data_IF_158126449579
#
_entry.id   IF_158126449579
#
_cell.length_a   1.000
_cell.length_b   1.000
_cell.length_c   1.000
_cell.angle_alpha   90.00
_cell.angle_beta   90.00
_cell.angle_gamma   90.00
#
_symmetry.space_group_name_H-M   'P 1'
#
loop_
_entity.id
_entity.type
_entity.pdbx_description
1 polymer ?
#
# COMPACT_ATOMS: atom_id res chain seq x y z
N UNK A 1 -23.99 -36.37 -11.20
CA UNK A 1 -24.26 -35.57 -9.83
C UNK A 1 -24.12 -34.04 -10.44
N UNK A 2 -25.35 -33.12 -10.35
CA UNK A 2 -25.30 -32.17 -11.18
C UNK A 2 -24.30 -31.15 -10.38
N UNK A 3 -23.56 -31.01 -11.53
CA UNK A 3 -23.09 -29.42 -11.32
C UNK A 3 -23.91 -28.07 -11.24
N UNK A 4 -24.23 -27.66 -10.32
CA UNK A 4 -24.50 -26.28 -10.28
C UNK A 4 -23.60 -25.20 -10.23
N UNK A 5 -23.54 -24.49 -11.67
CA UNK A 5 -23.42 -23.36 -11.80
C UNK A 5 -24.09 -22.32 -10.83
N UNK A 6 -23.12 -21.79 -9.67
CA UNK A 6 -23.34 -20.86 -8.68
C UNK A 6 -22.93 -19.14 -9.64
N UNK A 7 -23.50 -18.68 -10.35
CA UNK A 7 -23.16 -17.39 -10.47
C UNK A 7 -23.35 -16.30 -9.66
N UNK A 8 -22.78 -15.89 -8.62
CA UNK A 8 -22.54 -15.07 -7.69
C UNK A 8 -22.79 -13.77 -8.07
N UNK A 9 -24.27 -13.19 -8.23
CA UNK A 9 -24.11 -11.13 -8.43
C UNK A 9 -24.32 -10.73 -6.96
N UNK A 10 -23.40 -9.69 -6.91
CA UNK A 10 -23.49 -8.74 -5.60
C UNK A 10 -23.81 -7.53 -5.97
N UNK A 11 -24.50 -6.69 -5.26
CA UNK A 11 -24.66 -5.36 -5.73
C UNK A 11 -24.29 -4.54 -4.43
N UNK A 12 -23.18 -3.53 -4.95
CA UNK A 12 -22.85 -2.46 -3.82
C UNK A 12 -23.66 -1.18 -3.55
N UNK A 13 -23.64 -0.52 -2.68
CA UNK A 13 -23.83 0.64 -2.35
C UNK A 13 -23.29 1.24 -1.88
N UNK A 14 -22.68 3.00 -3.12
CA UNK A 14 -21.98 3.87 -1.85
C UNK A 14 -22.76 5.27 -1.47
N UNK A 15 -22.52 5.08 -0.80
CA UNK A 15 -23.20 6.70 -0.13
C UNK A 15 -21.97 7.82 -0.03
N UNK A 16 -21.68 8.76 -0.71
CA UNK A 16 -20.60 9.81 -0.73
C UNK A 16 -22.17 10.80 -0.48
N UNK A 17 -21.84 11.24 0.91
CA UNK A 17 -22.13 12.51 1.24
C UNK A 17 -21.23 13.38 1.53
N UNK A 18 -20.94 14.25 -0.16
CA UNK A 18 -19.98 15.50 0.22
C UNK A 18 -20.61 16.86 0.02
N UNK A 19 -20.30 17.48 1.62
CA UNK A 19 -20.40 18.71 1.69
C UNK A 19 -18.72 19.50 1.09
N UNK A 20 -18.89 19.96 0.10
CA UNK A 20 -17.63 21.06 0.06
C UNK A 20 -18.38 22.32 -0.20
N UNK A 21 -18.17 23.23 0.67
CA UNK A 21 -16.79 24.72 0.44
C UNK A 21 -16.01 24.78 -0.76
N UNK A 22 -16.27 24.93 -2.26
CA UNK A 22 -14.89 25.61 -2.94
C UNK A 22 -14.35 26.76 -2.52
N UNK A 23 -13.16 26.61 -2.22
CA UNK A 23 -12.19 27.69 -1.68
C UNK A 23 -10.90 27.08 -1.40
N UNK A 24 -10.27 26.27 -2.09
CA UNK A 24 -8.89 26.20 -1.72
C UNK A 24 -8.21 26.61 -3.04
N UNK A 25 -7.08 27.36 -2.96
CA UNK A 25 -6.45 28.19 -4.11
C UNK A 25 -5.56 26.91 -4.91
N UNK A 26 -5.72 27.01 -6.04
CA UNK A 26 -4.86 26.09 -6.75
C UNK A 26 -3.43 27.17 -6.67
N UNK A 27 -2.37 25.88 -5.92
CA UNK A 27 -0.96 25.67 -6.66
C UNK A 27 -0.13 24.69 -5.60
N UNK A 28 0.22 23.51 -6.44
CA UNK A 28 0.64 22.34 -6.38
C UNK A 28 1.22 21.95 -5.36
N UNK A 29 0.54 21.72 -3.58
CA UNK A 29 1.44 20.59 -2.67
C UNK A 29 -0.43 20.09 -2.07
N UNK A 30 -0.55 18.99 -2.49
CA UNK A 30 -1.25 18.21 -1.29
C UNK A 30 -1.74 16.66 -2.32
N UNK A 31 -0.09 16.26 -2.65
CA UNK A 31 -0.31 14.80 -2.99
C UNK A 31 -0.72 14.00 -1.99
N UNK A 32 -1.75 13.58 -1.87
CA UNK A 32 -2.77 12.78 -0.87
C UNK A 32 -2.28 11.05 -1.74
N UNK A 33 -2.04 10.44 -0.58
CA UNK A 33 -2.16 9.02 -1.34
C UNK A 33 -2.43 8.69 -2.22
N UNK A 34 -2.27 8.27 -3.47
CA UNK A 34 -3.66 8.00 -4.67
C UNK A 34 -4.29 7.20 -3.99
N UNK A 35 -4.27 6.22 -3.39
CA UNK A 35 -5.39 5.25 -2.39
C UNK A 35 -6.43 6.14 -2.04
N UNK A 36 -6.22 6.99 -1.33
CA UNK A 36 -7.26 8.08 -0.85
C UNK A 36 -8.03 8.82 -1.94
N UNK A 37 -7.28 9.09 -2.88
CA UNK A 37 -8.39 9.84 -3.80
C UNK A 37 -8.79 8.82 -5.08
N UNK A 38 -8.55 7.81 -5.54
CA UNK A 38 -9.11 6.60 -5.40
C UNK A 38 -10.80 6.61 -4.46
N UNK A 39 -11.59 7.52 -5.23
CA UNK A 39 -13.02 7.45 -4.89
C UNK A 39 -13.42 5.74 -5.23
N UNK A 40 -13.62 5.18 -4.36
CA UNK A 40 -13.47 3.28 -4.12
C UNK A 40 -14.96 3.91 -4.81
N UNK A 41 -14.67 3.78 -6.26
CA UNK A 41 -15.67 3.63 -7.12
C UNK A 41 -16.41 2.26 -7.40
N UNK A 42 -17.42 1.63 -7.11
CA UNK A 42 -18.72 0.44 -7.70
C UNK A 42 -17.62 -0.41 -8.51
N UNK A 43 -16.50 -1.53 -7.65
CA UNK A 43 -16.28 -2.15 -8.30
C UNK A 43 -17.09 -3.45 -8.06
N UNK A 44 -17.02 -3.87 -9.21
CA UNK A 44 -18.12 -4.87 -9.80
C UNK A 44 -16.97 -6.08 -10.47
N UNK A 45 -15.92 -6.99 -9.79
CA UNK A 45 -15.30 -7.53 -10.55
C UNK A 45 -15.94 -8.94 -10.89
N UNK A 46 -15.79 -9.06 -12.06
CA UNK A 46 -16.11 -10.01 -13.10
C UNK A 46 -14.86 -11.24 -12.72
N UNK A 47 -14.87 -12.38 -11.20
CA UNK A 47 -13.89 -13.31 -11.00
C UNK A 47 -14.05 -14.28 -11.92
N UNK A 48 -12.57 -14.87 -12.55
CA UNK A 48 -12.63 -16.02 -12.87
C UNK A 48 -13.08 -17.10 -11.28
N UNK A 49 -13.13 -18.32 -12.20
CA UNK A 49 -12.98 -19.38 -11.01
C UNK A 49 -12.18 -19.10 -9.82
N UNK A 50 -12.05 -18.25 -8.90
CA UNK A 50 -11.03 -18.23 -7.77
C UNK A 50 -11.71 -18.78 -6.67
N UNK A 51 -10.62 -19.25 -5.32
CA UNK A 51 -11.32 -19.68 -4.16
C UNK A 51 -11.82 -18.47 -3.44
N UNK A 52 -11.78 -17.14 -3.86
CA UNK A 52 -11.77 -16.13 -2.66
C UNK A 52 -13.06 -15.22 -3.50
N UNK A 53 -14.26 -14.96 -2.72
CA UNK A 53 -15.76 -13.95 -2.67
C UNK A 53 -15.09 -12.80 -2.12
N UNK A 54 -15.04 -11.44 -2.54
CA UNK A 54 -14.42 -10.31 -1.51
C UNK A 54 -15.44 -9.24 -1.60
N UNK A 55 -16.03 -8.80 -0.91
CA UNK A 55 -17.51 -7.51 -1.28
C UNK A 55 -16.53 -6.31 -0.85
N UNK A 56 -16.78 -5.22 -0.85
CA UNK A 56 -16.20 -4.13 0.24
C UNK A 56 -17.12 -2.71 0.06
N UNK A 57 -17.35 -2.01 1.07
CA UNK A 57 -18.04 -0.56 1.29
C UNK A 57 -17.37 -0.05 2.01
N UNK A 58 -16.80 1.03 1.15
CA UNK A 58 -16.36 2.46 2.43
C UNK A 58 -17.37 3.21 1.98
N UNK A 59 -17.12 4.37 3.06
CA UNK A 59 -17.50 5.71 3.10
C UNK A 59 -15.99 6.36 3.49
N UNK A 60 -16.51 7.44 3.38
CA UNK A 60 -15.82 8.94 3.62
C UNK A 60 -16.47 9.77 4.52
N UNK A 61 -16.27 10.51 4.73
CA UNK A 61 -16.90 11.94 5.45
C UNK A 61 -16.26 12.73 6.41
N UNK A 62 -16.01 14.55 5.64
CA UNK A 62 -15.05 15.19 5.62
C UNK A 62 -16.63 15.74 6.29
N UNK A 63 -15.29 16.66 7.34
CA UNK A 63 -15.99 17.85 8.41
C UNK A 63 -14.90 18.66 8.67
N UNK A 64 -15.08 19.80 7.74
CA UNK A 64 -14.35 21.63 8.00
C UNK A 64 -15.13 22.41 8.84
N UNK A 65 -14.80 22.42 9.35
CA UNK A 65 -15.55 23.82 10.37
C UNK A 65 -14.77 25.04 9.94
N UNK A 66 -15.09 26.25 8.42
CA UNK A 66 -14.86 27.09 8.30
C UNK A 66 -15.53 28.16 8.51
N UNK A 67 -15.86 28.96 10.01
CA UNK A 67 -16.63 29.66 10.26
C UNK A 67 -15.91 31.26 9.04
N UNK A 68 -16.74 31.29 8.22
CA UNK A 68 -15.98 32.75 7.09
C UNK A 68 -16.47 34.10 8.36
N UNK A 69 -15.15 34.58 8.23
CA UNK A 69 -15.49 36.47 9.13
C UNK A 69 -15.55 36.74 7.14
N UNK A 70 -16.81 37.88 7.53
CA UNK A 70 -17.50 38.17 6.45
C UNK A 70 -16.30 39.59 5.88
N UNK A 71 -15.65 40.08 6.61
CA UNK A 71 -14.63 41.39 6.43
C UNK A 71 -13.36 40.99 6.22
N UNK A 72 -12.79 40.37 5.85
CA UNK A 72 -11.78 40.47 5.77
C UNK A 72 -11.42 39.35 4.29
N UNK A 73 -12.12 38.21 3.92
CA UNK A 73 -11.88 37.21 3.30
C UNK A 73 -10.88 36.65 2.54
N UNK A 74 -9.94 36.52 3.57
CA UNK A 74 -9.09 34.98 4.22
C UNK A 74 -10.07 34.14 5.44
N UNK A 75 -10.40 32.92 4.92
CA UNK A 75 -11.17 32.05 6.11
C UNK A 75 -10.39 30.61 5.44
N UNK A 76 -9.14 30.29 5.75
CA UNK A 76 -8.56 28.73 5.65
C UNK A 76 -8.84 28.73 6.94
N UNK A 77 -9.84 27.61 7.54
CA UNK A 77 -9.56 26.91 9.09
C UNK A 77 -7.95 26.73 9.08
N UNK A 78 -7.25 26.52 10.30
CA UNK A 78 -6.40 26.05 10.75
C UNK A 78 -5.86 24.78 10.99
N UNK A 79 -7.12 23.97 10.80
CA UNK A 79 -7.09 22.34 10.61
C UNK A 79 -8.63 22.28 10.49
N UNK A 80 -8.44 20.70 10.22
CA UNK A 80 -9.54 19.94 9.63
C UNK A 80 -9.76 18.41 9.93
N UNK A 81 -11.15 18.33 10.86
CA UNK A 81 -11.40 16.89 10.76
C UNK A 81 -11.94 16.67 9.58
N UNK A 82 -11.76 14.63 9.77
CA UNK A 82 -11.54 13.77 8.58
C UNK A 82 -12.16 12.23 8.83
N UNK A 83 -12.74 11.98 8.83
CA UNK A 83 -13.20 10.44 8.91
C UNK A 83 -13.50 9.20 8.14
N UNK A 84 -12.94 7.93 7.70
CA UNK A 84 -12.80 7.50 7.03
C UNK A 84 -13.67 5.52 7.94
N UNK A 85 -15.03 5.25 7.42
CA UNK A 85 -15.15 4.09 7.73
C UNK A 85 -15.21 3.24 6.31
N UNK A 86 -15.02 1.99 6.61
CA UNK A 86 -14.87 1.05 6.14
C UNK A 86 -15.59 -0.45 6.16
N UNK A 87 -15.68 -1.24 5.69
CA UNK A 87 -16.61 -2.83 5.84
C UNK A 87 -16.43 -3.31 4.71
N UNK A 88 -15.72 -4.77 4.76
CA UNK A 88 -14.86 -5.51 3.66
C UNK A 88 -15.89 -6.93 4.87
N UNK A 89 -16.36 -7.66 3.90
CA UNK A 89 -16.52 -9.29 3.94
C UNK A 89 -15.29 -9.96 2.85
N UNK A 90 -15.11 -10.67 3.62
CA UNK A 90 -14.03 -11.82 2.59
C UNK A 90 -14.81 -13.39 2.91
N UNK A 91 -14.76 -14.21 1.79
CA UNK A 91 -14.97 -15.35 1.98
C UNK A 91 -13.52 -16.02 1.20
N UNK A 92 -13.08 -17.27 1.89
CA UNK A 92 -11.91 -18.12 1.20
C UNK A 92 -12.15 -19.21 1.37
N UNK A 93 -12.13 -19.75 0.26
CA UNK A 93 -12.01 -21.29 -0.08
C UNK A 93 -10.95 -22.24 0.03
N UNK A 94 -10.79 -23.13 0.42
CA UNK A 94 -9.19 -23.68 0.42
C UNK A 94 -8.43 -22.89 0.58
N UNK A 95 -8.04 -21.96 1.45
CA UNK A 95 -7.01 -21.26 1.58
C UNK A 95 -5.49 -21.52 1.28
N UNK A 96 -5.06 -22.10 2.13
CA UNK A 96 -3.89 -22.69 2.08
C UNK A 96 -4.01 -23.86 1.10
N UNK A 97 -4.35 -24.70 0.13
CA UNK A 97 -4.30 -25.37 -1.17
C UNK A 97 -4.19 -26.70 -0.30
N UNK A 98 -4.34 -26.91 0.74
CA UNK A 98 -3.45 -27.87 1.84
C UNK A 98 -5.32 -28.83 1.80
N UNK A 99 -5.20 -29.72 1.09
CA UNK A 99 -6.35 -30.87 0.96
C UNK A 99 -5.81 -31.60 2.02
N UNK A 100 -6.60 -31.84 3.11
CA UNK A 100 -6.70 -33.12 4.29
C UNK A 100 -5.47 -32.38 5.76
N UNK A 101 -5.75 -31.72 6.18
CA UNK A 101 -4.71 -31.08 7.48
C UNK A 101 -5.67 -32.71 8.01
N UNK A 102 -4.56 -33.53 8.82
CA UNK A 102 -4.44 -34.34 10.07
C UNK A 102 -5.41 -33.54 11.15
N UNK A 103 -6.80 -33.36 11.70
CA UNK A 103 -7.18 -32.75 12.39
C UNK A 103 -6.67 -32.85 13.75
N UNK A 104 -6.02 -32.26 14.42
CA UNK A 104 -5.90 -32.18 15.94
C UNK A 104 -6.96 -31.53 16.55
N UNK A 105 -8.27 -31.32 16.18
CA UNK A 105 -9.06 -30.61 16.94
C UNK A 105 -10.38 -30.97 16.16
N UNK A 106 -10.81 -31.75 14.81
CA UNK A 106 -12.02 -31.84 14.45
C UNK A 106 -12.00 -30.69 13.48
N UNK A 107 -11.31 -29.36 12.48
CA UNK A 107 -11.36 -29.51 11.19
C UNK A 107 -9.88 -29.05 10.53
N UNK A 108 -10.77 -30.45 9.56
CA UNK A 108 -10.16 -29.98 8.21
C UNK A 108 -10.84 -29.05 7.34
N UNK A 109 -11.29 -27.91 7.71
CA UNK A 109 -11.58 -26.93 7.16
C UNK A 109 -10.25 -25.69 7.40
N UNK A 110 -10.39 -25.28 6.19
CA UNK A 110 -9.49 -23.98 5.68
C UNK A 110 -10.44 -22.77 5.23
N UNK A 111 -11.46 -23.03 4.94
CA UNK A 111 -12.66 -22.79 4.56
C UNK A 111 -12.70 -21.30 5.70
N UNK A 112 -12.77 -20.00 5.37
CA UNK A 112 -13.20 -19.08 6.37
C UNK A 112 -14.02 -17.79 6.01
N UNK A 113 -14.92 -17.33 6.73
CA UNK A 113 -15.52 -16.30 6.17
C UNK A 113 -15.43 -15.24 7.33
N UNK A 114 -15.11 -14.14 7.56
CA UNK A 114 -15.28 -13.04 8.26
C UNK A 114 -16.06 -11.38 7.34
N UNK A 115 -16.07 -10.74 8.70
CA UNK A 115 -16.03 -9.10 8.52
C UNK A 115 -14.97 -8.50 9.24
N UNK A 116 -14.49 -7.49 8.33
CA UNK A 116 -13.74 -6.66 8.48
C UNK A 116 -14.78 -5.17 8.57
N UNK A 117 -13.89 -4.19 10.11
CA UNK A 117 -14.63 -2.94 9.99
C UNK A 117 -13.27 -2.30 10.14
N UNK A 118 -13.08 -1.23 9.46
CA UNK A 118 -12.12 0.24 9.86
C UNK A 118 -13.17 1.21 9.90
N UNK A 119 -12.38 2.26 11.34
CA UNK A 119 -12.94 3.31 10.86
C UNK A 119 -11.36 4.02 11.77
N UNK A 120 -11.73 5.40 11.03
CA UNK A 120 -10.28 6.68 10.71
C UNK A 120 -10.67 7.86 11.49
N UNK A 121 -10.49 8.43 12.28
CA UNK A 121 -11.06 9.82 12.73
C UNK A 121 -9.53 10.69 12.87
N UNK A 122 -9.04 11.43 11.89
CA UNK A 122 -8.08 12.54 11.50
C UNK A 122 -8.38 13.85 11.94
N UNK A 123 -7.55 14.15 12.49
CA UNK A 123 -7.15 16.11 12.50
C UNK A 123 -5.96 16.04 12.36
N UNK A 124 -6.42 17.11 10.66
CA UNK A 124 -4.91 18.02 9.96
C UNK A 124 -4.90 19.37 10.75
N UNK A 125 -3.56 19.93 10.49
CA UNK A 125 -3.27 20.97 11.22
C UNK A 125 -2.64 21.89 10.16
N UNK A 126 -2.56 23.15 10.30
CA UNK A 126 -2.29 23.69 9.59
C UNK A 126 -1.86 25.41 9.74
N UNK A 127 -1.47 25.72 10.88
CA UNK A 127 -1.53 27.03 11.53
C UNK A 127 -0.81 28.32 10.48
N UNK A 128 0.16 28.09 9.68
CA UNK A 128 0.72 28.75 8.86
C UNK A 128 1.23 28.09 7.32
N UNK A 129 1.76 28.57 6.71
CA UNK A 129 2.31 28.11 5.42
C UNK A 129 3.96 27.23 5.59
N UNK A 130 4.38 27.33 7.17
CA UNK A 130 5.44 26.55 7.49
C UNK A 130 5.13 25.72 8.44
N UNK A 131 4.42 25.00 9.32
CA UNK A 131 3.81 24.12 9.83
C UNK A 131 2.59 23.60 9.25
N UNK A 132 2.85 22.31 9.56
CA UNK A 132 1.52 21.15 9.05
C UNK A 132 2.09 20.10 10.09
N UNK A 133 0.50 19.05 10.76
CA UNK A 133 0.59 17.99 11.04
C UNK A 133 -0.41 17.12 10.99
N UNK A 134 -0.52 15.99 10.98
CA UNK A 134 -1.69 15.31 11.32
C UNK A 134 -2.12 14.39 12.69
N UNK A 135 -2.81 13.84 13.17
CA UNK A 135 -3.14 12.88 13.93
C UNK A 135 -4.46 12.04 13.60
N UNK A 136 -3.94 11.11 13.54
CA UNK A 136 -5.36 9.99 12.91
C UNK A 136 -5.27 8.75 13.80
N UNK A 137 -6.50 8.74 14.41
CA UNK A 137 -6.73 7.32 15.56
C UNK A 137 -7.49 6.20 14.04
N UNK A 138 -6.93 4.71 14.43
CA UNK A 138 -7.75 3.93 13.66
C UNK A 138 -7.95 2.72 14.64
N UNK A 139 -9.27 2.24 14.20
CA UNK A 139 -10.00 0.90 14.81
C UNK A 139 -10.13 0.50 13.99
N UNK A 140 -9.65 -0.91 13.64
CA UNK A 140 -10.22 -2.11 13.00
C UNK A 140 -10.28 -3.65 13.25
N UNK A 141 -11.42 -4.12 13.11
CA UNK A 141 -11.91 -5.25 13.49
C UNK A 141 -12.42 -6.21 12.94
N UNK A 142 -12.03 -7.50 13.10
CA UNK A 142 -12.53 -8.77 12.44
C UNK A 142 -13.31 -9.31 13.16
N UNK A 143 -14.50 -10.08 12.31
CA UNK A 143 -15.82 -10.34 13.13
C UNK A 143 -15.39 -11.93 12.44
N UNK A 144 -16.15 -12.82 13.03
CA UNK A 144 -16.89 -14.47 12.82
C UNK A 144 -15.67 -14.83 11.84
N UNK A 145 -14.07 -14.82 12.20
CA UNK A 145 -13.51 -15.59 11.27
C UNK A 145 -13.05 -17.04 12.38
N UNK A 146 -12.72 -17.78 11.54
CA UNK A 146 -12.92 -19.50 12.30
C UNK A 146 -11.30 -19.94 12.25
N UNK A 147 -10.47 -19.44 11.46
CA UNK A 147 -9.06 -19.75 11.10
C UNK A 147 -7.91 -18.85 11.63
N UNK A 148 -8.12 -17.54 11.47
CA UNK A 148 -7.18 -16.50 11.99
C UNK A 148 -6.80 -16.63 13.06
N UNK A 149 -5.56 -16.49 13.85
CA UNK A 149 -4.74 -16.24 14.81
C UNK A 149 -4.25 -15.26 15.22
N UNK A 150 -4.90 -13.85 15.54
CA UNK A 150 -3.99 -12.69 15.84
C UNK A 150 -2.72 -12.43 16.71
N UNK A 151 -2.74 -13.77 17.67
CA UNK A 151 -1.28 -13.65 18.61
C UNK A 151 -0.39 -13.98 17.73
N UNK A 152 -0.66 -15.33 17.18
CA UNK A 152 0.71 -15.21 16.14
C UNK A 152 0.55 -14.64 14.84
N UNK A 153 -0.44 -13.32 14.89
CA UNK A 153 -0.10 -12.66 12.89
C UNK A 153 1.01 -11.39 13.95
N UNK A 154 0.38 -11.16 15.43
CA UNK A 154 0.97 -9.62 15.92
C UNK A 154 2.52 -10.54 16.23
N UNK A 155 2.87 -11.68 16.55
CA UNK A 155 4.39 -11.87 16.71
C UNK A 155 5.26 -11.80 16.01
N UNK A 156 4.29 -11.91 14.73
CA UNK A 156 5.41 -11.98 13.37
C UNK A 156 5.31 -10.65 12.71
N UNK A 157 4.49 -9.49 13.23
CA UNK A 157 4.19 -8.52 12.89
C UNK A 157 3.82 -8.39 11.17
N UNK A 158 2.73 -9.13 11.30
CA UNK A 158 1.96 -9.26 10.18
C UNK A 158 0.59 -9.66 10.04
N UNK A 159 -0.31 -8.75 11.07
CA UNK A 159 -1.48 -8.85 11.19
C UNK A 159 -1.82 -7.91 10.71
N UNK A 160 -2.94 -8.28 9.51
CA UNK A 160 -3.65 -7.51 8.46
C UNK A 160 -4.58 -7.00 8.84
N UNK A 161 -5.43 -7.88 9.74
CA UNK A 161 -7.25 -8.07 10.00
C UNK A 161 -7.79 -7.56 11.16
N UNK A 162 -6.81 -7.53 12.34
CA UNK A 162 -7.18 -6.46 13.42
C UNK A 162 -6.16 -5.76 14.33
N UNK A 163 -6.86 -4.83 14.36
CA UNK A 163 -5.71 -3.54 15.32
C UNK A 163 -7.18 -2.84 16.10
N UNK A 164 -7.20 -3.13 17.31
CA UNK A 164 -7.81 -2.18 18.21
C UNK A 164 -7.89 -1.04 17.61
N UNK A 165 -8.40 0.48 18.74
CA UNK A 165 -8.07 1.78 18.69
C UNK A 165 -6.47 2.56 19.21
N UNK A 166 -5.99 2.36 17.78
CA UNK A 166 -4.87 2.75 17.86
C UNK A 166 -4.16 3.99 17.17
N UNK A 167 -2.86 4.83 17.34
CA UNK A 167 -2.63 5.84 16.74
C UNK A 167 -1.40 5.00 15.37
N UNK A 168 -2.87 5.27 14.67
CA UNK A 168 -2.26 4.93 12.72
C UNK A 168 -1.14 6.40 12.41
N UNK A 169 -1.66 7.31 12.50
CA UNK A 169 -0.25 8.95 11.94
C UNK A 169 -0.42 9.71 13.21
N UNK A 170 0.56 10.02 13.62
CA UNK A 170 1.27 11.44 14.27
C UNK A 170 2.08 11.90 13.84
N UNK A 171 2.26 12.64 13.12
CA UNK A 171 3.24 13.66 13.08
C UNK A 171 3.19 15.17 12.66
N UNK A 172 4.39 15.57 12.38
CA UNK A 172 4.80 17.36 12.01
C UNK A 172 5.52 17.55 10.95
N UNK A 173 5.47 18.38 10.40
CA UNK A 173 6.25 18.88 8.83
C UNK A 173 6.32 20.47 9.18
N UNK A 174 7.76 20.90 9.25
CA UNK A 174 8.48 22.20 9.49
C UNK A 174 8.61 22.77 7.37
N UNK A 175 8.37 23.15 7.05
CA UNK A 175 8.97 24.12 6.09
C UNK A 175 9.73 25.04 6.51
N UNK A 176 10.95 25.12 6.32
CA UNK A 176 12.43 26.06 6.57
C UNK A 176 12.11 27.42 6.11
N UNK A 177 11.58 28.04 6.02
CA UNK A 177 10.90 29.42 5.59
C UNK A 177 10.72 29.54 4.23
N UNK A 178 11.10 30.27 3.10
CA UNK A 178 10.87 30.21 2.04
C UNK A 178 11.79 29.25 1.15
N UNK A 179 12.53 28.36 2.02
CA UNK A 179 13.55 27.48 1.49
C UNK A 179 12.81 26.14 0.66
N UNK A 180 13.08 25.58 -0.38
CA UNK A 180 12.68 24.08 -0.28
C UNK A 180 12.55 23.25 0.23
N UNK A 181 13.29 23.62 1.29
CA UNK A 181 13.39 22.35 2.70
C UNK A 181 12.57 22.20 3.35
N UNK A 182 12.40 21.13 3.80
CA UNK A 182 11.65 20.41 4.99
C UNK A 182 11.63 19.59 5.87
N UNK A 183 11.46 19.52 7.10
CA UNK A 183 11.81 18.87 8.35
C UNK A 183 10.37 17.39 8.58
N UNK A 184 10.19 16.45 8.69
CA UNK A 184 8.88 15.87 8.82
C UNK A 184 9.62 14.63 9.80
N UNK A 185 8.02 14.67 10.74
CA UNK A 185 9.27 13.65 11.71
C UNK A 185 8.18 12.65 12.55
N UNK A 186 7.65 12.02 12.88
CA UNK A 186 6.43 11.48 13.73
C UNK A 186 5.83 9.80 12.94
N UNK A 187 4.79 9.48 13.52
CA UNK A 187 4.22 8.55 12.89
C UNK A 187 3.57 8.38 11.49
N UNK A 188 3.91 8.20 10.50
CA UNK A 188 3.68 8.27 9.32
C UNK A 188 3.67 6.94 8.35
N UNK A 189 2.63 7.19 7.31
CA UNK A 189 2.45 6.57 5.81
C UNK A 189 3.78 6.84 5.02
N UNK A 190 4.33 5.31 4.63
CA UNK A 190 5.27 5.86 3.44
C UNK A 190 4.89 5.38 2.33
N UNK A 191 4.73 5.98 1.20
CA UNK A 191 4.26 5.60 0.04
C UNK A 191 4.83 6.39 -0.95
N UNK A 192 5.69 5.22 -1.72
CA UNK A 192 6.46 5.76 -2.75
C UNK A 192 6.85 5.21 -4.02
N UNK A 193 6.95 5.85 -5.59
CA UNK A 193 6.25 5.63 -6.49
C UNK A 193 5.11 4.99 -6.59
N UNK A 194 4.85 3.43 -7.07
CA UNK A 194 4.37 2.48 -7.23
C UNK A 194 3.81 1.90 -6.04
N UNK A 195 4.26 1.70 -4.90
CA UNK A 195 4.65 1.42 -3.45
C UNK A 195 4.59 -0.45 -3.80
N UNK A 196 5.47 -0.72 -4.88
CA UNK A 196 5.99 -1.50 -5.32
C UNK A 196 7.27 -2.43 -4.14
N UNK A 197 7.74 -1.54 -4.20
CA UNK A 197 8.92 -1.50 -2.62
C UNK A 197 8.61 -0.85 -1.32
N UNK A 198 7.66 0.42 -1.39
CA UNK A 198 7.60 0.89 -0.29
C UNK A 198 6.04 1.55 -0.50
N UNK A 199 4.96 0.87 0.18
CA UNK A 199 4.04 1.08 0.61
C UNK A 199 3.19 0.80 1.62
N UNK A 200 2.69 1.73 2.26
CA UNK A 200 1.13 1.74 2.69
C UNK A 200 0.37 0.33 3.01
N UNK A 201 0.34 -0.41 2.47
CA UNK A 201 -0.70 -1.29 2.23
C UNK A 201 -2.19 -1.36 2.90
N UNK A 202 -2.80 -0.16 2.38
CA UNK A 202 -3.83 0.45 2.94
C UNK A 202 -5.21 -0.99 2.56
N UNK A 203 -5.11 -1.45 1.86
CA UNK A 203 -5.35 -2.86 1.29
C UNK A 203 -5.73 -3.86 2.53
N UNK A 204 -4.77 -4.01 3.11
CA UNK A 204 -4.69 -4.76 4.45
C UNK A 204 -6.24 -3.76 5.61
N UNK A 205 -6.93 -4.62 6.25
CA UNK A 205 -7.48 -3.93 7.30
C UNK A 205 -7.06 -2.57 8.37
N UNK A 206 -5.70 -3.22 9.00
CA UNK A 206 -4.44 -2.75 9.18
C UNK A 206 -3.71 -2.47 8.11
N UNK A 207 -3.34 -1.24 7.88
CA UNK A 207 -2.93 -0.48 7.55
C UNK A 207 -0.87 -0.75 7.59
N UNK A 208 -0.29 0.11 6.99
CA UNK A 208 1.86 -0.13 7.58
C UNK A 208 1.75 0.95 7.55
N UNK A 209 2.26 1.58 8.68
CA UNK A 209 2.90 3.11 9.23
C UNK A 209 3.78 2.63 9.82
N UNK A 210 5.28 4.25 9.71
CA UNK A 210 6.29 3.58 10.42
C UNK A 210 6.47 5.17 10.83
N UNK A 211 7.41 4.96 12.12
CA UNK A 211 8.07 6.12 12.76
C UNK A 211 9.10 6.50 12.34
N UNK A 212 9.13 8.16 11.41
CA UNK A 212 10.14 8.15 10.77
C UNK A 212 10.43 9.68 10.95
N UNK A 213 11.57 9.80 10.53
CA UNK A 213 11.82 11.52 10.64
C UNK A 213 12.52 11.25 9.04
N UNK A 214 12.23 12.55 8.34
CA UNK A 214 12.38 13.20 6.90
C UNK A 214 13.24 14.50 6.53
N UNK A 215 14.15 14.29 6.00
CA UNK A 215 14.61 15.56 4.92
C UNK A 215 14.06 15.92 3.66
N UNK A 216 13.45 16.71 3.90
CA UNK A 216 12.84 16.87 1.95
C UNK A 216 13.09 17.89 1.62
N UNK A 217 13.80 17.98 0.21
CA UNK A 217 13.81 19.15 -1.02
C UNK A 217 12.87 19.06 -1.66
N UNK A 218 12.30 19.94 -1.73
CA UNK A 218 10.79 20.28 -2.55
C UNK A 218 11.26 21.51 -3.94
N UNK A 219 11.37 20.62 -4.85
CA UNK A 219 10.93 21.97 -6.24
C UNK A 219 9.71 21.76 -7.17
N UNK A 220 9.42 22.48 -8.00
CA UNK A 220 8.42 22.02 -8.59
C UNK A 220 8.48 20.26 -9.78
N UNK A 221 9.91 20.81 -10.46
CA UNK A 221 10.65 19.55 -11.61
C UNK A 221 11.08 18.57 -10.33
N UNK A 222 11.57 18.63 -9.55
CA UNK A 222 12.66 17.78 -8.53
C UNK A 222 11.97 17.38 -7.10
N UNK A 223 11.85 16.45 -6.69
CA UNK A 223 12.26 16.61 -4.91
C UNK A 223 13.22 15.26 -4.51
N UNK A 224 14.07 15.25 -3.76
CA UNK A 224 14.48 14.66 -3.04
C UNK A 224 14.45 14.34 -1.22
N UNK A 225 13.67 13.31 -1.17
CA UNK A 225 13.27 12.62 0.13
C UNK A 225 14.95 12.05 0.45
N UNK A 226 15.44 12.27 1.88
CA UNK A 226 16.34 11.30 2.61
C UNK A 226 15.61 11.23 4.13
N UNK A 227 15.46 9.61 4.26
CA UNK A 227 14.36 8.67 5.31
C UNK A 227 15.36 8.08 6.22
N UNK A 228 15.13 8.32 7.20
CA UNK A 228 15.24 6.84 8.56
C UNK A 228 14.09 7.20 9.40
N UNK A 229 13.46 5.01 9.31
CA UNK A 229 12.60 4.78 9.38
C UNK A 229 12.44 3.59 10.36
N UNK A 230 11.44 3.00 11.40
CA UNK A 230 11.38 1.81 11.71
C UNK A 230 9.60 1.84 11.16
N UNK A 231 9.71 0.31 11.34
CA UNK A 231 8.21 -0.06 10.63
C UNK A 231 7.60 -0.40 11.67
N UNK A 232 6.44 0.09 11.95
CA UNK A 232 5.92 -0.17 13.10
C UNK A 232 4.88 -1.41 13.32
N UNK A 233 5.02 -2.62 14.22
CA UNK A 233 4.45 -3.15 15.16
C UNK A 233 2.97 -3.25 15.03
N UNK A 234 2.43 -4.12 14.31
CA UNK A 234 0.78 -4.27 14.86
C UNK A 234 0.53 -5.49 16.41
N UNK A 235 0.08 -4.65 17.52
CA UNK A 235 -0.28 -5.64 18.42
C UNK A 235 -1.79 -5.32 18.98
N UNK A 236 -2.62 -6.24 18.37
CA UNK A 236 -3.81 -6.05 18.12
C UNK A 236 -4.64 -6.21 19.94
N UNK A 237 -3.89 -6.34 20.88
CA UNK A 237 -4.02 -6.51 21.61
C UNK A 237 -3.23 -4.90 22.53
N UNK A 238 -2.41 -4.49 22.47
CA UNK A 238 -1.74 -3.08 23.31
C UNK A 238 -1.57 -2.04 22.58
N UNK A 239 -0.88 -1.01 22.96
CA UNK A 239 -0.17 0.16 21.43
C UNK A 239 0.33 -0.61 20.66
N UNK A 240 0.74 -0.51 19.81
CA UNK A 240 1.89 -0.10 18.18
C UNK A 240 3.07 0.75 18.68
N UNK A 241 3.75 -0.22 18.55
CA UNK A 241 5.53 -0.13 18.76
C UNK A 241 6.24 0.22 17.48
N UNK A 242 7.17 0.75 17.26
CA UNK A 242 8.26 0.85 16.24
C UNK A 242 8.78 -0.56 16.32
N UNK A 243 9.05 -1.36 15.40
CA UNK A 243 10.51 -2.72 15.49
C UNK A 243 12.08 -1.98 16.01
N UNK A 244 12.36 -1.62 16.56
CA UNK A 244 13.37 -1.25 16.71
C UNK A 244 14.91 -1.88 16.33
N UNK A 245 14.54 -3.49 15.59
CA UNK A 245 15.50 -4.45 15.20
C UNK A 245 15.23 -4.62 13.87
N UNK A 246 14.20 -3.84 12.92
CA UNK A 246 14.09 -3.13 11.81
C UNK A 246 14.49 -1.83 11.21
N UNK A 247 15.68 -1.72 11.04
CA UNK A 247 16.24 0.15 10.49
C UNK A 247 15.79 0.03 8.88
N UNK A 248 15.34 1.23 8.79
CA UNK A 248 15.01 1.53 7.09
C UNK A 248 15.56 2.72 6.80
N UNK A 249 16.80 3.15 5.91
CA UNK A 249 17.23 4.28 5.79
C UNK A 249 17.18 4.22 4.36
N UNK A 250 16.78 5.27 3.38
CA UNK A 250 16.79 5.78 2.46
C UNK A 250 17.05 7.18 1.62
N UNK A 251 17.56 7.06 0.27
CA UNK A 251 17.32 8.44 -0.37
C UNK A 251 16.22 8.42 -1.88
N UNK A 252 15.23 8.93 -1.84
CA UNK A 252 14.43 8.66 -3.04
C UNK A 252 13.94 10.09 -3.75
N UNK A 253 14.46 10.42 -4.72
CA UNK A 253 14.82 11.44 -6.35
C UNK A 253 13.46 10.84 -7.12
N UNK A 254 12.57 12.10 -7.16
CA UNK A 254 12.03 12.11 -8.38
C UNK A 254 12.04 13.34 -9.01
N UNK A 255 12.00 13.41 -10.36
CA UNK A 255 12.22 14.21 -11.18
C UNK A 255 10.95 14.05 -12.29
N UNK A 256 10.07 15.19 -12.16
CA UNK A 256 8.87 15.41 -12.72
C UNK A 256 9.15 16.06 -14.99
N UNK A 257 7.94 16.30 -14.98
CA UNK A 257 7.84 17.37 -15.85
C UNK A 257 8.78 16.65 -17.33
N UNK A 258 8.84 15.84 -17.25
CA UNK A 258 10.16 14.80 -18.71
C UNK A 258 8.97 14.46 -19.97
N UNK A 259 9.76 14.23 -21.12
CA UNK A 259 8.87 13.91 -22.25
C UNK A 259 8.88 12.07 -21.90
N UNK A 260 9.35 11.51 -21.20
CA UNK A 260 9.08 10.55 -21.03
C UNK A 260 7.89 10.05 -19.77
N UNK A 261 7.65 11.20 -19.37
CA UNK A 261 6.76 10.98 -17.55
C UNK A 261 7.76 11.14 -16.42
N UNK A 262 7.36 10.96 -15.23
CA UNK A 262 7.82 11.02 -13.92
C UNK A 262 9.00 10.18 -13.67
N UNK A 263 10.30 10.12 -13.47
CA UNK A 263 11.30 9.38 -13.05
C UNK A 263 11.82 9.21 -11.54
N UNK A 264 11.69 8.13 -11.39
CA UNK A 264 12.03 8.16 -9.90
C UNK A 264 13.89 7.44 -9.92
N UNK A 265 14.74 7.71 -8.71
CA UNK A 265 15.69 7.72 -8.77
C UNK A 265 15.85 6.68 -7.24
N UNK A 266 16.20 5.93 -6.43
CA UNK A 266 16.47 5.52 -4.97
C UNK A 266 17.32 4.58 -4.84
N UNK A 267 18.08 4.71 -3.54
CA UNK A 267 18.99 3.85 -2.70
C UNK A 267 18.41 3.76 -1.11
N UNK A 268 18.10 2.66 -1.40
CA UNK A 268 17.69 1.74 0.32
C UNK A 268 18.56 0.69 0.53
N UNK A 269 18.23 1.12 2.05
CA UNK A 269 19.26 0.27 3.03
C UNK A 269 18.23 -0.26 3.83
N UNK A 270 18.34 -1.26 4.52
CA UNK A 270 16.96 -2.27 5.34
C UNK A 270 18.16 -3.16 5.91
N UNK A 271 18.30 -3.33 7.45
CA UNK A 271 18.83 -3.23 8.11
C UNK A 271 18.04 -4.25 9.27
N UNK A 272 17.73 -6.04 9.28
CA UNK A 272 16.95 -6.67 9.82
C UNK A 272 17.61 -7.23 11.08
N UNK A 273 17.67 -7.16 12.37
CA UNK A 273 18.64 -8.06 13.14
C UNK A 273 17.84 -9.22 13.68
N UNK A 274 16.28 -9.50 13.62
CA UNK A 274 15.40 -10.53 13.58
C UNK A 274 16.17 -11.95 12.68
N UNK A 275 15.69 -11.25 11.60
CA UNK A 275 16.26 -11.97 10.37
C UNK A 275 17.01 -12.03 9.58
N UNK A 276 18.45 -11.24 10.57
CA UNK A 276 19.98 -11.25 9.90
C UNK A 276 20.06 -11.08 8.60
N UNK A 277 19.72 -9.85 8.32
CA UNK A 277 19.61 -9.53 6.88
C UNK A 277 19.91 -7.35 6.64
N UNK A 278 21.13 -7.49 5.98
CA UNK A 278 21.21 -6.66 5.74
C UNK A 278 21.28 -5.89 3.97
N UNK A 279 20.25 -5.67 3.36
CA UNK A 279 20.25 -5.51 2.33
C UNK A 279 20.02 -3.76 1.72
N UNK A 280 21.08 -3.60 0.63
CA UNK A 280 21.36 -2.55 0.00
C UNK A 280 20.44 -2.23 -1.66
N UNK A 281 19.28 -1.91 -1.41
CA UNK A 281 18.69 -1.30 -3.01
C UNK A 281 19.07 -0.67 -3.61
N UNK A 282 19.61 0.08 -5.13
CA UNK A 282 19.35 0.62 -5.96
C UNK A 282 18.50 0.10 -7.34
N UNK A 283 17.88 1.37 -7.59
CA UNK A 283 16.37 0.98 -7.96
C UNK A 283 16.15 2.46 -9.10
N UNK A 284 15.21 2.37 -9.82
CA UNK A 284 14.38 3.46 -11.03
C UNK A 284 13.40 2.72 -11.37
N UNK A 285 12.51 4.55 -11.58
CA UNK A 285 11.20 3.93 -12.25
C UNK A 285 10.43 4.95 -13.00
N UNK A 286 10.17 4.40 -14.19
CA UNK A 286 9.42 5.54 -14.75
C UNK A 286 7.95 5.39 -15.39
N UNK A 287 7.04 6.73 -15.21
CA UNK A 287 5.91 6.42 -15.17
C UNK A 287 5.38 7.88 -16.06
N UNK A 288 4.54 7.26 -17.30
CA UNK A 288 4.37 8.42 -17.88
C UNK A 288 2.89 7.47 -19.73
N UNK A 289 3.16 9.28 -20.16
CA UNK A 289 1.92 9.03 -20.72
C UNK A 289 1.89 9.51 -22.65
N UNK A 290 1.36 9.17 -23.76
CA UNK A 290 1.80 9.98 -24.45
C UNK A 290 0.25 9.94 -25.42
N UNK A 291 -0.61 10.64 -25.61
CA UNK A 291 -1.93 10.36 -26.31
C UNK A 291 -2.43 8.99 -25.44
N UNK A 292 -2.92 8.22 -26.52
CA UNK A 292 -3.50 7.31 -25.90
C UNK A 292 -2.78 6.26 -25.43
N UNK A 293 -1.56 5.88 -25.21
CA UNK A 293 -0.15 5.24 -25.09
C UNK A 293 -0.09 5.52 -23.83
N UNK A 294 0.10 4.66 -22.07
CA UNK A 294 0.82 4.73 -21.02
C UNK A 294 1.71 3.85 -20.56
N UNK A 295 2.85 3.78 -19.88
CA UNK A 295 4.51 2.82 -19.47
C UNK A 295 4.15 2.97 -18.43
N UNK A 296 4.53 1.81 -17.64
CA UNK A 296 5.37 2.09 -16.42
C UNK A 296 6.66 1.26 -16.77
N UNK A 297 7.56 1.52 -15.88
CA UNK A 297 8.77 0.60 -16.01
C UNK A 297 9.50 0.63 -14.34
N UNK A 298 9.91 -0.36 -13.84
CA UNK A 298 10.55 -0.04 -12.42
C UNK A 298 11.65 -1.29 -12.74
N UNK A 299 12.97 -0.86 -11.92
CA UNK A 299 13.82 -2.17 -12.11
C UNK A 299 14.61 -1.60 -10.49
N UNK A 300 15.40 -2.58 -9.97
CA UNK A 300 15.86 -2.50 -8.68
C UNK A 300 16.69 -3.86 -9.05
N UNK A 301 18.22 -3.58 -8.03
CA UNK A 301 19.46 -4.14 -7.81
C UNK A 301 19.74 -4.27 -6.17
N UNK A 302 19.89 -5.18 -5.76
CA UNK A 302 19.97 -5.53 -4.53
C UNK A 302 21.53 -6.29 -4.21
N UNK A 303 22.16 -5.66 -3.19
CA UNK A 303 23.16 -6.83 -2.65
C UNK A 303 23.27 -6.70 -1.17
N UNK A 304 24.31 -6.95 -0.33
CA UNK A 304 24.35 -7.11 1.01
C UNK A 304 24.49 -8.53 1.80
N UNK A 305 23.62 -8.76 2.91
CA UNK A 305 23.51 -10.07 3.41
C UNK A 305 22.54 -10.89 4.03
N UNK A 306 22.36 -11.96 4.31
CA UNK A 306 20.84 -13.06 4.03
C UNK A 306 20.51 -14.08 4.82
N UNK A 307 19.60 -14.32 5.48
CA UNK A 307 19.74 -16.05 5.57
C UNK A 307 18.91 -16.41 4.94
N UNK A 308 19.30 -17.85 3.99
CA UNK A 308 18.52 -18.85 3.21
C UNK A 308 17.22 -19.32 4.68
N UNK A 309 16.29 -18.38 4.47
CA UNK A 309 15.13 -19.42 5.34
C UNK A 309 13.82 -19.15 4.35
N UNK A 310 13.58 -20.37 4.01
CA UNK A 310 12.13 -20.70 3.39
C UNK A 310 10.69 -20.73 4.47
N UNK A 311 11.07 -20.43 5.59
CA UNK A 311 10.06 -19.89 6.68
C UNK A 311 11.14 -18.69 7.81
N UNK A 312 10.72 -17.02 7.94
CA UNK A 312 11.57 -16.50 8.95
C UNK A 312 11.50 -17.62 10.22
N UNK A 313 12.62 -18.51 10.54
CA UNK A 313 12.68 -18.78 12.07
C UNK A 313 13.82 -17.41 12.28
N UNK A 314 13.11 -16.34 12.79
CA UNK A 314 14.07 -16.00 13.81
C UNK A 314 15.40 -16.38 14.14
N UNK A 315 16.82 -15.80 13.84
CA UNK A 315 17.66 -16.43 14.24
C UNK A 315 18.42 -17.67 13.78
N UNK A 316 17.93 -18.29 12.65
CA UNK A 316 18.19 -19.89 12.90
C UNK A 316 18.51 -19.58 10.74
N UNK A 317 19.71 -19.53 10.57
CA UNK A 317 19.98 -19.06 9.09
C UNK A 317 21.62 -19.25 8.89
N UNK A 318 22.02 -19.84 7.69
CA UNK A 318 23.41 -19.27 7.68
C UNK A 318 23.38 -17.80 6.87
N UNK A 319 24.61 -17.22 7.06
CA UNK A 319 24.24 -15.57 6.26
C UNK A 319 24.52 -16.09 5.33
N UNK A 320 24.32 -15.61 3.92
CA UNK A 320 24.68 -15.68 2.71
C UNK A 320 24.97 -14.36 1.96
N UNK A 321 25.90 -14.49 1.02
CA UNK A 321 25.99 -13.08 -0.07
C UNK A 321 24.61 -12.95 -0.50
N UNK A 322 24.00 -11.85 -0.23
CA UNK A 322 22.74 -11.25 -0.92
C UNK A 322 23.52 -10.79 -2.69
N UNK A 323 22.77 -11.31 -3.80
CA UNK A 323 22.37 -10.75 -4.91
C UNK A 323 21.26 -10.80 -5.59
N UNK A 324 20.60 -9.79 -5.59
CA UNK A 324 19.09 -10.62 -6.43
C UNK A 324 18.94 -8.97 -7.18
N UNK A 325 18.03 -9.45 -8.05
CA UNK A 325 17.46 -8.20 -8.79
C UNK A 325 15.89 -8.22 -9.51
N UNK A 326 15.44 -7.33 -9.83
CA UNK A 326 13.70 -7.46 -10.01
C UNK A 326 13.78 -6.42 -11.30
N UNK A 327 12.78 -6.64 -12.28
CA UNK A 327 12.43 -5.34 -13.26
C UNK A 327 10.45 -5.76 -13.57
N UNK A 328 10.15 -4.95 -13.68
CA UNK A 328 8.20 -4.98 -14.06
C UNK A 328 8.21 -3.39 -15.13
N UNK A 329 7.33 -3.80 -15.92
CA UNK A 329 6.96 -3.33 -16.92
C UNK A 329 5.71 -2.80 -17.29
N UNK A 330 5.07 -2.60 -18.03
CA UNK A 330 3.64 -2.27 -17.85
C UNK A 330 3.57 -1.41 -19.17
N UNK A 331 3.26 -1.52 -20.40
CA UNK A 331 2.51 -0.31 -21.73
C UNK A 331 0.38 -0.92 -21.54
N UNK A 332 0.46 0.04 -21.38
CA UNK A 332 -1.33 0.53 -21.74
C UNK A 332 -1.66 1.04 -22.85
N UNK A 333 -2.59 0.73 -23.77
CA UNK A 333 -3.71 1.34 -24.79
C UNK A 333 -5.09 1.74 -24.45
N UNK A 334 -4.98 3.59 -24.40
CA UNK A 334 -6.53 3.55 -23.82
C UNK A 334 -7.74 4.23 -24.99
N UNK A 335 -8.45 3.44 -25.50
CA UNK A 335 -9.18 4.11 -26.42
C UNK A 335 -10.18 4.96 -26.10
N UNK A 336 -9.61 6.12 -25.99
CA UNK A 336 -10.37 7.30 -25.51
C UNK A 336 -11.48 7.98 -26.05
N UNK A 337 -11.55 7.70 -27.64
CA UNK A 337 -12.41 7.90 -28.63
C UNK A 337 -14.02 7.38 -28.13
N UNK A 338 -13.93 6.46 -27.63
CA UNK A 338 -15.00 5.39 -27.27
C UNK A 338 -15.72 5.68 -25.93
N UNK A 339 -17.14 5.46 -26.26
CA UNK A 339 -17.86 5.82 -24.72
C UNK A 339 -17.50 5.35 -23.06
N UNK A 340 -16.77 4.05 -23.44
CA UNK A 340 -16.22 3.34 -22.39
C UNK A 340 -14.96 3.80 -22.11
N UNK A 341 -14.15 4.25 -22.79
CA UNK A 341 -12.94 4.31 -23.03
C UNK A 341 -11.92 3.52 -22.47
N UNK A 342 -12.20 2.09 -23.10
CA UNK A 342 -11.17 0.75 -22.67
C UNK A 342 -9.59 0.74 -23.10
N UNK A 343 -9.53 0.60 -21.56
CA UNK A 343 -7.93 0.46 -21.56
C UNK A 343 -7.58 -1.26 -21.78
N UNK A 344 -6.48 -1.44 -22.55
CA UNK A 344 -5.69 -2.77 -22.26
C UNK A 344 -4.57 -2.12 -22.36
N UNK A 345 -3.66 -3.36 -21.22
CA UNK A 345 -2.34 -3.25 -20.96
C UNK A 345 -1.78 -4.85 -20.51
N UNK A 346 -0.36 -4.82 -21.45
CA UNK A 346 0.26 -5.72 -20.78
C UNK A 346 1.53 -5.54 -20.21
N UNK A 347 1.88 -6.50 -19.09
CA UNK A 347 3.05 -6.24 -18.40
C UNK A 347 3.56 -7.41 -18.06
N UNK A 348 4.82 -7.55 -17.24
CA UNK A 348 5.54 -8.47 -16.87
C UNK A 348 6.53 -8.15 -16.10
N UNK A 349 6.69 -9.04 -14.83
CA UNK A 349 7.07 -8.28 -13.81
C UNK A 349 8.32 -9.79 -13.22
N UNK A 350 9.28 -9.38 -13.53
CA UNK A 350 10.24 -10.37 -12.72
C UNK A 350 10.73 -9.94 -11.45
N UNK A 351 11.17 -11.58 -10.82
CA UNK A 351 12.19 -11.06 -9.39
C UNK A 351 13.15 -12.40 -9.72
N UNK A 352 14.20 -11.82 -9.67
CA UNK A 352 14.82 -13.04 -8.99
C UNK A 352 15.05 -14.04 -8.04
N UNK A 353 15.29 -15.37 -7.69
CA UNK A 353 14.99 -16.19 -7.31
C UNK A 353 16.61 -17.23 -6.55
N UNK A 354 16.83 -17.73 -5.75
CA UNK A 354 17.83 -18.37 -5.79
C UNK A 354 18.01 -19.94 -6.48
N UNK A 355 18.88 -20.15 -7.11
CA UNK A 355 18.81 -21.45 -8.50
C UNK A 355 19.81 -22.11 -7.38
N UNK A 356 20.57 -22.22 -6.56
CA UNK A 356 21.14 -23.64 -5.76
C UNK A 356 20.67 -23.49 -4.03
N UNK A 357 20.27 -23.71 -4.02
CA UNK A 357 20.36 -23.63 -1.91
C UNK A 357 21.45 -24.16 -1.20
N UNK A 358 22.59 -25.47 -1.91
CA UNK A 358 23.84 -25.08 -1.56
C UNK A 358 24.87 -24.49 -1.79
N UNK A 359 24.77 -23.77 -2.36
CA UNK A 359 25.98 -22.32 -2.23
C UNK A 359 26.07 -21.57 -1.42
N UNK A 360 26.64 -20.45 -1.46
CA UNK A 360 27.12 -19.17 0.00
C UNK A 360 25.81 -17.99 -0.85
N UNK A 361 25.35 -18.10 -1.57
CA UNK A 361 24.71 -16.85 -2.36
C UNK A 361 23.40 -16.95 -1.81
N UNK A 362 22.52 -16.05 -1.72
CA UNK A 362 20.87 -16.05 -2.06
C UNK A 362 20.65 -14.80 -2.61
N UNK A 363 20.25 -15.23 -4.14
CA UNK A 363 19.25 -14.55 -5.30
C UNK A 363 18.25 -14.39 -5.36
N UNK A 364 17.40 -14.87 -4.18
CA UNK A 364 15.87 -14.34 -4.16
C UNK A 364 15.52 -12.78 -3.66
N UNK A 365 15.33 -12.04 -4.46
CA UNK A 365 14.77 -10.36 -4.12
C UNK A 365 14.24 -10.71 -3.23
N UNK A 366 14.03 -9.17 -2.13
CA UNK A 366 13.48 -8.92 -1.25
C UNK A 366 12.61 -7.43 -1.66
N UNK A 367 11.52 -7.86 -1.55
CA UNK A 367 10.17 -7.01 -1.89
C UNK A 367 10.13 -6.02 -0.91
N UNK A 368 11.01 -5.95 0.18
CA UNK A 368 10.92 -4.65 1.76
C UNK A 368 9.59 -4.41 2.21
N UNK A 369 9.20 -3.75 2.06
CA UNK A 369 7.69 -3.00 2.15
C UNK A 369 6.48 -2.73 1.35
N UNK A 370 6.07 -3.67 0.53
CA UNK A 370 5.45 -3.18 -0.73
C UNK A 370 3.90 -3.25 -0.62
N UNK A 371 3.13 -3.18 -1.61
CA UNK A 371 1.75 -3.41 -1.47
C UNK A 371 1.43 -3.99 -2.31
N UNK A 372 1.75 -5.53 -2.48
CA UNK A 372 2.01 -6.52 -3.28
C UNK A 372 0.08 -6.46 -3.80
N UNK A 373 -0.79 -6.36 -3.21
CA UNK A 373 -1.96 -6.91 -3.51
C UNK A 373 -2.22 -5.90 -4.86
N UNK A 374 -2.14 -5.24 -5.22
CA UNK A 374 -2.01 -4.16 -6.64
C UNK A 374 -1.37 -4.79 -7.41
N UNK A 375 -0.60 -5.79 -7.26
CA UNK A 375 0.43 -5.87 -8.46
C UNK A 375 0.07 -7.83 -8.79
N UNK A 376 -0.31 -8.45 -7.78
CA UNK A 376 0.16 -9.93 -7.75
C UNK A 376 -1.19 -10.46 -7.35
N UNK A 377 -2.46 -10.22 -7.28
CA UNK A 377 -3.63 -10.80 -7.83
C UNK A 377 -4.03 -10.84 -6.10
N UNK A 378 -5.53 -10.61 -6.32
CA UNK A 378 -6.24 -10.66 -4.99
C UNK A 378 -6.29 -11.62 -3.84
N UNK A 379 -5.41 -12.80 -4.53
CA UNK A 379 -5.16 -13.97 -3.22
C UNK A 379 -4.13 -13.37 -2.20
N UNK A 380 -3.57 -12.64 -2.76
CA UNK A 380 -2.32 -12.14 -1.98
C UNK A 380 -0.98 -13.25 -1.39
N UNK A 381 -0.84 -14.22 -2.64
CA UNK A 381 0.07 -15.48 -2.19
C UNK A 381 1.30 -15.29 -2.89
N UNK A 382 1.75 -14.14 -3.78
CA UNK A 382 2.73 -13.66 -4.76
C UNK A 382 2.99 -12.35 -3.97
N UNK A 383 4.61 -12.28 -4.08
CA UNK A 383 5.25 -11.03 -3.95
C UNK A 383 6.38 -10.88 -4.91
N UNK A 384 6.73 -9.96 -5.03
CA UNK A 384 8.04 -9.94 -6.02
C UNK A 384 9.11 -10.33 -5.81
N UNK A 385 9.19 -11.68 -5.67
CA UNK A 385 10.55 -12.36 -4.94
C UNK A 385 10.10 -14.08 -5.91
N UNK A 386 11.15 -14.04 -6.56
CA UNK A 386 11.47 -15.39 -7.07
C UNK A 386 9.99 -15.69 -8.20
N UNK A 387 10.04 -14.77 -8.85
CA UNK A 387 8.79 -14.86 -10.11
C UNK A 387 8.85 -14.28 -11.37
N UNK A 388 8.55 -15.14 -11.92
CA UNK A 388 7.75 -14.73 -13.17
C UNK A 388 6.35 -14.61 -13.46
N UNK A 389 5.86 -13.20 -13.47
CA UNK A 389 4.36 -12.81 -14.16
C UNK A 389 3.68 -12.04 -15.46
N UNK A 390 4.04 -12.31 -16.09
CA UNK A 390 3.06 -11.93 -16.99
C UNK A 390 1.68 -11.24 -17.03
N UNK A 391 1.25 -10.84 -16.94
CA UNK A 391 0.29 -9.67 -16.71
C UNK A 391 -1.03 -9.41 -17.83
N UNK A 392 -2.00 -9.06 -17.44
CA UNK A 392 -3.29 -8.69 -18.78
C UNK A 392 -3.97 -7.68 -18.15
N UNK A 393 -4.33 -6.35 -18.32
CA UNK A 393 -5.03 -5.64 -17.44
C UNK A 393 -6.59 -4.99 -18.36
N UNK A 394 -7.38 -4.98 -17.75
CA UNK A 394 -8.58 -4.83 -19.34
C UNK A 394 -9.49 -3.91 -18.19
N UNK A 395 -9.23 -2.60 -18.65
CA UNK A 395 -10.34 -1.57 -17.92
C UNK A 395 -11.23 -0.86 -18.59
N UNK A 396 -12.61 -0.33 -18.04
CA UNK A 396 -13.39 0.15 -18.74
C UNK A 396 -14.45 1.28 -17.72
N UNK A 397 -14.64 2.33 -18.29
CA UNK A 397 -15.86 2.79 -17.76
C UNK A 397 -17.18 1.96 -18.19
N UNK A 398 -18.39 2.18 -17.45
CA UNK A 398 -19.35 1.61 -18.13
C UNK A 398 -20.16 2.89 -17.63
N UNK A 399 -19.82 3.98 -16.96
CA UNK A 399 -20.87 5.34 -16.99
C UNK A 399 -19.49 6.00 -16.03
N UNK A 400 -20.11 7.28 -15.37
CA UNK A 400 -19.16 7.88 -14.94
C UNK A 400 -19.02 7.87 -13.12
N UNK A 401 -19.53 6.76 -12.94
CA UNK A 401 -19.89 6.22 -11.45
C UNK A 401 -19.01 5.23 -11.61
N UNK A 402 -18.90 4.04 -12.21
CA UNK A 402 -18.74 3.00 -12.70
C UNK A 402 -17.96 2.27 -13.31
N UNK A 403 -16.64 1.98 -12.98
CA UNK A 403 -15.48 1.40 -13.66
C UNK A 403 -15.21 0.07 -13.39
N UNK A 404 -14.99 -0.66 -14.33
CA UNK A 404 -14.58 -1.80 -14.40
C UNK A 404 -13.37 -2.16 -14.59
N UNK A 405 -12.51 -3.44 -13.62
CA UNK A 405 -10.69 -3.67 -13.93
C UNK A 405 -10.65 -5.12 -14.01
N UNK A 406 -9.92 -5.79 -14.39
CA UNK A 406 -9.12 -7.15 -14.75
C UNK A 406 -7.75 -7.08 -14.63
#
# INVERSE_FOLDING_TARGET
MKRNFLIAYGLVFILSLVSAPRGWGSEEWTEWPEELTQTESLQLNAAPIDNSNQWLVASKVVVSDSQKNQTTGEDASWYRISGHARTRYESRQNYDFIYDRPSVDGMADNDDNFLLTRFRLSVDIEPNPYLSGRVTFQDSREFGSDVINHDALDRSGTDIFENKTDLHEAYLKLRLGESPWAIQAGRMQLNYGDQRLIGGFNWGNTARNFDAAKILYQEADFSLDLVAANVVVVDSNAWDNSNDDDDFLFAYATMRNKPQGTQDFYLLYRDNDDLNREIYTLGTRIDGACGDLDWNFEGAWQWGSSTDTVAPTAGSGEILDHKAWAASAEIGYTQSNLACAPRLAVGYSYASGDDDPNDNENNTFDNLYPTNHLYYGYMDFFSWRNIHNPNLKLHWKASDKLTFKT
#
